data_IF_274290829729
#
_entry.id   IF_274290829729
#
_cell.length_a   1.000
_cell.length_b   1.000
_cell.length_c   1.000
_cell.angle_alpha   90.00
_cell.angle_beta   90.00
_cell.angle_gamma   90.00
#
_symmetry.space_group_name_H-M   'P 1'
#
loop_
_entity.id
_entity.type
_entity.pdbx_description
1 polymer ?
#
# COMPACT_ATOMS: atom_id res chain seq x y z
N UNK A 1 -14.14 -2.80 12.43
CA UNK A 1 -13.15 -2.73 10.64
C UNK A 1 -12.02 -2.81 11.75
N UNK A 2 -11.22 -2.92 9.90
CA UNK A 2 -9.96 -3.14 9.78
C UNK A 2 -9.49 -2.09 8.85
N UNK A 3 -7.83 -1.77 9.43
CA UNK A 3 -7.18 -0.85 8.62
C UNK A 3 -6.13 -1.61 7.64
N UNK A 4 -6.07 -0.90 5.91
CA UNK A 4 -5.37 -1.37 5.46
C UNK A 4 -4.76 -0.82 4.54
N UNK A 5 -3.13 -1.00 4.12
CA UNK A 5 -2.77 -0.39 3.51
C UNK A 5 -2.68 -0.68 2.09
N UNK A 6 -3.40 0.10 0.96
CA UNK A 6 -2.84 -0.23 -0.29
C UNK A 6 -1.63 0.91 -1.19
N UNK A 7 -0.55 0.58 -2.28
CA UNK A 7 0.41 0.93 -2.79
C UNK A 7 0.31 0.60 -4.16
N UNK A 8 0.81 1.10 -4.78
CA UNK A 8 1.61 0.77 -6.84
C UNK A 8 2.86 0.71 -6.57
N UNK A 9 3.86 0.39 -7.15
CA UNK A 9 5.07 0.28 -7.02
C UNK A 9 5.15 0.36 -8.65
N UNK A 10 5.96 1.19 -8.70
CA UNK A 10 6.52 1.07 -10.40
C UNK A 10 7.50 -0.09 -10.89
N UNK A 11 7.97 -0.46 -11.61
CA UNK A 11 8.47 -1.85 -11.99
C UNK A 11 9.96 -1.80 -11.59
N UNK A 12 10.36 -0.73 -10.81
CA UNK A 12 11.82 -0.46 -9.88
C UNK A 12 11.17 -0.90 -8.83
N UNK A 13 10.32 -1.19 -8.26
CA UNK A 13 9.66 -1.15 -6.79
C UNK A 13 9.48 0.04 -6.08
N UNK A 14 9.62 0.84 -7.07
CA UNK A 14 9.36 2.44 -6.13
C UNK A 14 7.99 2.76 -6.07
N UNK A 15 6.93 2.97 -4.58
CA UNK A 15 6.44 3.23 -4.13
C UNK A 15 5.60 4.74 -4.80
N UNK A 16 4.96 4.29 -5.86
CA UNK A 16 4.30 5.71 -6.75
C UNK A 16 3.14 6.50 -6.12
N UNK A 17 2.29 5.07 -5.52
CA UNK A 17 1.41 5.98 -4.93
C UNK A 17 0.65 4.89 -3.75
N UNK A 18 -0.36 5.17 -2.48
CA UNK A 18 -0.57 4.74 -1.33
C UNK A 18 -1.45 5.58 -0.59
N UNK A 19 -2.28 4.95 -0.55
CA UNK A 19 -3.59 5.24 0.54
C UNK A 19 -4.22 3.87 1.61
N UNK A 20 -4.68 4.58 2.92
CA UNK A 20 -5.06 3.84 3.55
C UNK A 20 -6.39 3.47 3.62
N UNK A 21 -7.07 2.26 3.82
CA UNK A 21 -8.72 1.96 3.80
C UNK A 21 -8.98 1.34 4.98
N UNK A 22 -10.25 1.70 5.27
CA UNK A 22 -10.91 1.12 6.03
C UNK A 22 -11.83 0.00 5.67
N UNK A 23 -11.81 -1.29 6.07
CA UNK A 23 -12.80 -2.03 5.67
C UNK A 23 -13.11 -3.70 6.28
N UNK A 24 -14.22 -3.83 6.25
CA UNK A 24 -14.07 -4.91 7.07
C UNK A 24 -13.34 -6.58 6.31
N UNK A 25 -13.14 -6.68 5.38
CA UNK A 25 -12.35 -7.57 4.90
C UNK A 25 -11.28 -7.42 4.02
N UNK A 26 -10.33 -8.28 3.44
CA UNK A 26 -9.29 -7.88 2.76
C UNK A 26 -9.86 -7.86 0.90
N UNK A 27 -11.01 -8.45 0.47
CA UNK A 27 -11.51 -8.50 -0.75
C UNK A 27 -12.47 -6.75 -1.14
N UNK A 28 -12.98 -6.38 0.14
CA UNK A 28 -13.36 -5.28 0.41
C UNK A 28 -12.72 -4.00 0.09
N UNK A 29 -11.12 -4.46 0.55
CA UNK A 29 -9.95 -3.39 0.69
C UNK A 29 -9.11 -3.45 -0.61
N UNK A 30 -9.51 -4.46 -1.31
CA UNK A 30 -8.95 -4.89 -2.64
C UNK A 30 -10.13 -4.26 -3.94
N UNK A 31 -11.11 -4.27 -3.73
CA UNK A 31 -11.76 -3.68 -4.59
C UNK A 31 -12.04 -1.95 -4.30
N UNK A 32 -12.34 -1.55 -3.09
CA UNK A 32 -11.56 0.12 -2.74
C UNK A 32 -10.23 0.29 -3.52
N UNK A 33 -8.88 -0.31 -3.18
CA UNK A 33 -7.98 0.09 -3.83
C UNK A 33 -7.27 -0.47 -5.64
N UNK A 34 -8.70 -0.96 -6.15
CA UNK A 34 -8.64 -1.03 -7.92
C UNK A 34 -9.25 -0.06 -8.20
N UNK A 35 -10.69 0.50 -7.59
CA UNK A 35 -11.00 1.85 -7.67
C UNK A 35 -10.50 2.66 -7.77
N UNK A 36 -9.84 2.88 -6.76
CA UNK A 36 -8.63 4.27 -6.81
C UNK A 36 -7.39 4.56 -7.84
N UNK A 37 -7.13 3.35 -7.88
CA UNK A 37 -5.80 3.21 -9.10
C UNK A 37 -6.38 2.54 -10.30
N UNK A 38 -6.42 3.66 -11.58
CA UNK A 38 -6.76 3.83 -12.66
C UNK A 38 -5.87 3.22 -13.56
N UNK A 39 -4.36 2.77 -13.06
CA UNK A 39 -3.01 2.18 -13.76
C UNK A 39 -2.40 1.33 -12.69
N UNK A 40 -2.83 0.17 -13.36
CA UNK A 40 -1.88 -0.82 -12.59
C UNK A 40 -2.64 -1.49 -11.50
N UNK A 41 -1.98 -2.63 -10.86
CA UNK A 41 -2.48 -3.62 -9.87
C UNK A 41 -2.40 -3.46 -8.54
N UNK A 42 -2.79 -2.37 -7.80
CA UNK A 42 -2.40 -2.19 -6.11
C UNK A 42 -2.45 -3.28 -5.01
N UNK A 43 -0.76 -3.17 -4.90
CA UNK A 43 -0.72 -4.33 -3.51
C UNK A 43 -1.51 -4.13 -2.58
N UNK A 44 -2.57 -4.61 -1.28
CA UNK A 44 -2.95 -4.43 -0.01
C UNK A 44 -3.00 -5.47 0.94
N UNK A 45 -2.20 -4.85 1.69
CA UNK A 45 -1.78 -5.84 3.23
C UNK A 45 -2.57 -4.98 4.52
N UNK A 46 -3.10 -6.00 4.94
CA UNK A 46 -3.49 -5.51 6.62
C UNK A 46 -2.80 -5.00 7.30
N UNK A 47 -2.85 -3.71 7.61
CA UNK A 47 -2.12 -2.56 8.54
C UNK A 47 -2.25 -3.37 9.87
N UNK A 48 -1.02 -3.49 11.17
CA UNK A 48 -1.05 -3.81 12.14
C UNK A 48 0.06 -2.79 12.80
N UNK A 49 -0.63 -2.53 13.88
CA UNK A 49 0.40 -1.27 14.11
C UNK A 49 1.86 -1.91 15.13
N UNK A 50 1.76 -3.11 14.99
CA UNK A 50 2.99 -3.84 15.05
C UNK A 50 4.20 -3.67 14.26
N UNK A 51 3.84 -3.90 12.95
CA UNK A 51 4.35 -4.42 11.54
C UNK A 51 4.91 -2.61 11.06
N UNK A 52 5.50 -1.83 11.92
CA UNK A 52 5.93 -0.81 11.14
C UNK A 52 7.52 -1.46 10.49
N UNK A 53 7.47 -1.44 9.44
CA UNK A 53 8.41 -1.63 8.25
C UNK A 53 9.17 -0.22 8.50
N UNK A 54 10.18 -0.04 9.14
CA UNK A 54 11.64 0.67 9.24
C UNK A 54 12.17 0.27 7.90
N UNK A 55 11.78 1.57 6.61
CA UNK A 55 12.50 1.77 5.61
C UNK A 55 14.01 2.52 6.33
N UNK A 56 15.06 2.04 5.94
CA UNK A 56 16.35 2.79 6.77
C UNK A 56 16.43 3.72 5.31
N UNK A 57 16.79 4.93 6.60
CA UNK A 57 16.41 6.23 5.57
C UNK A 57 17.86 6.45 4.41
N UNK A 58 18.70 5.64 4.70
CA UNK A 58 19.87 5.42 3.83
C UNK A 58 19.63 4.62 2.32
N UNK A 59 18.01 4.41 2.40
CA UNK A 59 18.14 3.79 1.16
C UNK A 59 17.18 5.18 0.02
N UNK A 60 16.95 6.01 1.09
CA UNK A 60 16.61 7.06 0.57
C UNK A 60 17.21 8.27 -0.70
N UNK A 61 18.83 8.01 -0.15
CA UNK A 61 19.27 9.13 -0.53
C UNK A 61 20.63 8.37 -1.67
N UNK A 62 20.04 8.07 -2.67
CA UNK A 62 20.92 7.82 -3.93
C UNK A 62 20.27 7.88 -5.05
N UNK A 63 19.95 9.00 -5.35
CA UNK A 63 19.69 9.55 -6.66
C UNK A 63 20.58 10.95 -6.82
#
# INVERSE_FOLDING_TARGET
MQTFRAYLQDAAGTITWAAWIEAAHLEDARGRADALCAAGTPTVDLWSSSERKVWPAAALEAV
#
